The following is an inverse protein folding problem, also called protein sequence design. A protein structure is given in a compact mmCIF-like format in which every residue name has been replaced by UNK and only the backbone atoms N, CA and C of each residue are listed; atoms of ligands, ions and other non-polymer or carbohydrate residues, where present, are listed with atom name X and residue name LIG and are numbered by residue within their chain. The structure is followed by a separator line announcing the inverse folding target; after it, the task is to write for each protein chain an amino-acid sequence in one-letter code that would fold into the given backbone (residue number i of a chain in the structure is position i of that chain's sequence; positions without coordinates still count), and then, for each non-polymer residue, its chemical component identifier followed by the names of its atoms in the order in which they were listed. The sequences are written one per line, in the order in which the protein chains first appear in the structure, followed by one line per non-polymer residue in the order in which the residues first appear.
data_IF_689962970581
#
_entry.id   IF_689962970581
#
_cell.length_a   1.000
_cell.length_b   1.000
_cell.length_c   1.000
_cell.angle_alpha   90.00
_cell.angle_beta   90.00
_cell.angle_gamma   90.00
#
_symmetry.space_group_name_H-M   'P 1'
#
loop_
_entity.id
_entity.type
_entity.pdbx_description
1 polymer ?
#
# COMPACT_ATOMS: atom_id res chain seq x y z
N UNK A 1 0.59 -4.76 -4.78
CA UNK A 1 0.80 -3.37 -4.40
C UNK A 1 1.68 -3.67 -2.99
N UNK A 2 2.43 -2.70 -2.52
CA UNK A 2 4.37 -2.60 -1.93
C UNK A 2 4.31 -1.31 -1.64
N UNK A 3 5.33 -0.89 -0.73
CA UNK A 3 5.72 0.51 -0.34
C UNK A 3 6.55 1.20 -1.64
N UNK A 4 6.73 2.47 -1.90
CA UNK A 4 5.83 3.63 -1.58
C UNK A 4 4.70 3.48 -2.24
N UNK A 5 4.11 2.76 -3.27
CA UNK A 5 2.73 2.86 -3.62
C UNK A 5 1.34 2.91 -2.69
N UNK A 6 1.74 1.93 -1.59
CA UNK A 6 1.19 2.02 -0.67
C UNK A 6 0.62 3.68 0.14
N UNK A 7 1.23 4.23 0.33
CA UNK A 7 0.98 5.36 1.11
C UNK A 7 0.11 6.25 0.04
N UNK A 8 -0.71 6.10 -1.26
CA UNK A 8 -1.50 6.55 -1.90
C UNK A 8 -2.50 6.87 -1.30
N UNK A 9 -3.07 5.82 0.30
CA UNK A 9 -4.01 5.72 0.55
C UNK A 9 -5.20 6.46 -0.17
N UNK A 10 -5.22 4.97 -1.24
CA UNK A 10 -6.68 5.10 -2.15
C UNK A 10 -7.98 4.44 -1.49
N UNK A 11 -7.30 3.63 0.00
CA UNK A 11 -8.41 3.50 0.94
C UNK A 11 -8.16 3.97 2.07
N UNK A 12 -8.98 4.69 3.24
CA UNK A 12 -8.34 5.02 4.65
C UNK A 12 -7.33 3.96 5.12
N UNK A 13 -6.58 5.14 5.63
CA UNK A 13 -5.49 4.72 6.23
C UNK A 13 -5.75 5.29 8.03
N UNK A 14 -5.00 4.18 9.14
CA UNK A 14 -5.53 4.68 10.10
C UNK A 14 -3.91 4.38 10.91
N UNK A 15 -4.11 5.25 11.37
CA UNK A 15 -1.87 5.26 12.06
C UNK A 15 -2.63 5.21 13.91
N UNK A 16 -1.96 4.05 14.51
CA UNK A 16 -2.10 3.74 15.78
C UNK A 16 -0.82 3.86 16.18
N UNK A 17 -0.45 5.04 17.43
CA UNK A 17 0.52 5.45 17.83
C UNK A 17 1.00 4.03 18.98
N UNK A 18 1.67 3.45 19.26
CA UNK A 18 1.75 2.90 20.97
C UNK A 18 3.26 3.78 21.44
N UNK A 19 4.11 3.02 22.54
CA UNK A 19 5.17 3.07 23.10
C UNK A 19 5.96 2.83 21.59
N UNK A 20 6.47 1.77 21.36
CA UNK A 20 7.54 0.99 20.73
C UNK A 20 7.08 0.95 18.91
N UNK A 21 6.17 1.00 18.64
CA UNK A 21 5.21 0.73 17.45
C UNK A 21 4.36 1.82 16.81
N UNK A 22 4.44 2.40 15.54
CA UNK A 22 3.39 2.62 14.85
C UNK A 22 3.46 1.78 14.14
N UNK A 23 1.44 1.94 13.84
CA UNK A 23 0.96 1.19 13.02
C UNK A 23 0.36 1.74 12.36
N UNK A 24 0.43 1.04 10.48
CA UNK A 24 -0.26 2.27 9.62
C UNK A 24 -1.02 0.94 9.32
N UNK A 25 -2.36 1.02 9.02
CA UNK A 25 -3.30 -0.14 8.87
C UNK A 25 -4.71 0.45 7.83
N UNK A 26 -4.83 0.08 6.25
CA UNK A 26 -5.20 0.08 5.96
C UNK A 26 -6.46 -0.35 5.70
N UNK A 27 -7.93 -0.14 5.11
CA UNK A 27 -9.02 -0.53 5.28
C UNK A 27 -9.42 -1.27 4.28
N UNK A 28 -8.60 -1.78 3.73
CA UNK A 28 -8.49 -3.11 2.51
C UNK A 28 -7.86 -4.01 3.54
N UNK A 29 -7.39 -3.85 4.73
CA UNK A 29 -7.16 -5.42 5.39
C UNK A 29 -6.20 -6.14 4.65
N UNK A 30 -5.35 -5.98 3.37
CA UNK A 30 -4.10 -6.13 3.23
C UNK A 30 -2.92 -5.46 3.39
N UNK A 31 -3.29 -4.03 3.99
CA UNK A 31 -2.07 -3.14 4.60
C UNK A 31 -2.47 -2.93 6.21
N UNK A 32 -1.30 -3.97 6.33
CA UNK A 32 -0.78 -3.62 7.89
C UNK A 32 0.80 -3.65 7.57
N UNK A 33 1.03 -2.16 8.29
CA UNK A 33 2.65 -1.87 7.91
C UNK A 33 2.97 -1.45 9.56
N UNK A 34 4.38 -2.15 9.97
CA UNK A 34 4.84 -1.30 11.54
C UNK A 34 5.69 -0.66 11.26
N UNK A 35 5.91 -0.14 11.66
CA UNK A 35 6.77 0.80 11.94
C UNK A 35 7.64 1.16 13.29
N UNK A 36 8.45 0.15 13.75
CA UNK A 36 9.58 -0.04 14.99
C UNK A 36 10.19 1.66 15.12
N UNK A 37 9.15 1.98 16.69
CA UNK A 37 10.16 3.39 16.87
C UNK A 37 10.39 3.16 18.42
N UNK A 38 11.27 1.40 18.78
CA UNK A 38 11.60 1.45 20.09
C UNK A 38 13.28 1.62 20.08
N UNK A 39 13.86 2.06 19.42
CA UNK A 39 15.37 2.39 18.96
C UNK A 39 16.29 1.40 18.79
N UNK A 40 15.66 0.60 18.10
CA UNK A 40 16.43 -0.79 17.43
C UNK A 40 17.08 -0.49 16.05
N UNK A 41 18.48 -1.31 15.84
CA UNK A 41 19.30 -1.22 15.07
C UNK A 41 18.48 -1.86 13.87
N UNK A 42 19.37 -1.99 12.39
CA UNK A 42 19.11 -2.97 11.37
C UNK A 42 19.17 -4.21 11.65
N UNK A 43 18.59 -5.12 11.87
CA UNK A 43 18.71 -6.48 11.72
C UNK A 43 19.40 -7.01 10.36
N UNK A 44 20.59 -7.57 10.87
CA UNK A 44 21.31 -8.71 9.59
C UNK A 44 20.24 -9.54 8.75
N UNK A 45 19.32 -10.14 9.37
CA UNK A 45 18.39 -11.37 8.63
C UNK A 45 17.16 -10.94 8.86
N UNK A 46 17.00 -10.26 8.27
CA UNK A 46 15.39 -9.44 8.06
C UNK A 46 14.90 -10.27 7.20
N UNK A 47 13.58 -11.41 6.81
CA UNK A 47 12.75 -11.65 6.08
C UNK A 47 12.40 -10.50 5.06
N UNK A 48 12.48 -10.47 3.55
CA UNK A 48 11.95 -9.46 2.78
C UNK A 48 10.76 -9.71 2.81
N UNK A 49 10.17 -8.32 2.69
CA UNK A 49 8.41 -7.93 2.13
C UNK A 49 8.21 -7.31 1.02
N UNK A 50 7.06 -7.45 0.73
CA UNK A 50 6.80 -6.36 -0.36
C UNK A 50 6.38 -4.75 0.48
N UNK A 51 6.28 -4.68 1.17
CA UNK A 51 6.03 -3.39 2.32
C UNK A 51 7.44 -2.91 3.09
N UNK A 52 8.30 -3.52 2.86
CA UNK A 52 9.50 -3.62 3.66
C UNK A 52 9.62 -4.19 5.01
N UNK A 53 10.76 -3.59 5.38
CA UNK A 53 11.00 -3.54 6.98
C UNK A 53 11.14 -2.00 7.48
N UNK A 54 10.44 -1.23 8.41
CA UNK A 54 10.23 0.09 8.64
C UNK A 54 11.00 0.28 10.09
N UNK A 55 11.75 0.99 10.32
CA UNK A 55 12.08 1.83 11.62
C UNK A 55 11.99 3.30 11.34
N UNK A 56 11.50 3.81 12.47
CA UNK A 56 11.47 5.50 12.59
C UNK A 56 11.61 5.77 14.04
N UNK A 57 11.86 7.23 14.17
CA UNK A 57 11.71 7.35 15.52
C UNK A 57 10.67 8.65 15.33
N UNK A 58 10.03 9.23 16.41
CA UNK A 58 9.43 10.80 16.43
C UNK A 58 11.25 11.40 17.26
N UNK A 59 10.82 12.69 16.15
CA UNK A 59 11.70 14.04 16.31
C UNK A 59 10.69 15.09 16.65
N UNK A 60 11.18 16.00 17.92
CA UNK A 60 11.14 17.16 17.78
C UNK A 60 11.42 18.36 16.94
N UNK A 61 10.80 18.83 15.79
CA UNK A 61 11.17 19.65 14.86
C UNK A 61 11.71 20.99 14.86
N UNK A 62 11.46 21.97 15.98
CA UNK A 62 10.97 23.09 16.64
C UNK A 62 11.57 23.62 17.81
N UNK A 63 11.68 22.26 18.83
CA UNK A 63 12.49 22.18 20.31
C UNK A 63 11.53 22.87 20.86
N UNK A 64 9.81 22.71 20.93
CA UNK A 64 9.14 22.73 21.99
C UNK A 64 9.31 21.56 23.38
N UNK A 65 9.86 20.08 22.98
CA UNK A 65 9.69 19.37 24.13
C UNK A 65 8.62 18.94 23.38
N UNK A 66 8.02 19.04 22.53
CA UNK A 66 6.69 17.44 21.92
C UNK A 66 7.46 17.00 20.37
N UNK A 67 7.17 15.91 20.50
CA UNK A 67 7.66 15.04 19.47
C UNK A 67 6.59 15.13 18.53
N UNK A 68 6.92 16.12 17.31
CA UNK A 68 5.55 15.83 16.64
C UNK A 68 5.51 15.33 15.19
N UNK A 69 6.70 15.12 14.73
CA UNK A 69 7.21 14.22 13.32
C UNK A 69 7.68 13.35 13.34
N UNK A 70 7.42 11.68 13.08
CA UNK A 70 7.79 10.35 12.95
C UNK A 70 8.59 10.53 11.91
N UNK A 71 9.74 10.42 11.80
CA UNK A 71 11.17 10.01 10.71
C UNK A 71 10.80 8.28 10.39
N UNK A 72 10.57 7.75 9.15
CA UNK A 72 10.81 6.60 9.14
C UNK A 72 11.47 6.18 7.96
N UNK A 73 12.29 5.61 8.02
CA UNK A 73 13.52 4.67 6.96
C UNK A 73 12.92 3.30 6.76
N UNK A 74 12.64 2.57 5.17
CA UNK A 74 11.57 1.43 5.04
C UNK A 74 13.16 1.18 3.88
N UNK A 75 13.04 -0.86 4.15
CA UNK A 75 14.25 -1.02 3.60
C UNK A 75 14.25 -2.41 3.50
N UNK A 76 14.61 -3.41 2.98
CA UNK A 76 14.45 -5.13 2.99
C UNK A 76 13.28 -5.24 1.56
N UNK A 77 12.91 -4.93 0.93
CA UNK A 77 11.86 -5.29 0.17
C UNK A 77 11.88 -6.07 -0.74
N UNK A 78 10.73 -7.04 -1.47
CA UNK A 78 10.95 -8.33 -2.31
C UNK A 78 9.72 -7.42 -3.44
N UNK A 79 10.11 -8.39 -4.71
CA UNK A 79 9.36 -8.64 -5.67
C UNK A 79 8.91 -7.51 -6.65
N UNK A 80 7.92 -7.64 -7.46
CA UNK A 80 7.62 -6.31 -8.27
C UNK A 80 6.75 -5.06 -7.43
N UNK A 81 7.15 -3.62 -7.99
CA UNK A 81 7.00 -3.11 -6.64
C UNK A 81 6.57 -1.51 -7.86
N UNK A 82 5.91 -0.93 -7.50
CA UNK A 82 5.69 0.39 -8.05
C UNK A 82 6.04 1.63 -7.34
N UNK A 83 6.55 3.05 -8.06
CA UNK A 83 6.60 4.05 -7.59
C UNK A 83 5.31 4.55 -6.81
N UNK A 84 4.04 4.87 -7.56
CA UNK A 84 3.00 5.27 -7.82
C UNK A 84 1.73 4.66 -8.26
N UNK A 85 0.28 5.03 -8.43
CA UNK A 85 -0.50 4.99 -9.30
C UNK A 85 -0.44 4.53 -10.54
N UNK A 86 0.55 5.19 -11.30
CA UNK A 86 1.32 5.28 -12.57
C UNK A 86 1.68 3.76 -13.08
N UNK A 87 1.95 2.88 -12.21
CA UNK A 87 2.59 1.32 -12.02
C UNK A 87 3.81 1.67 -12.74
N UNK A 88 4.67 3.15 -12.92
CA UNK A 88 6.00 2.60 -12.68
C UNK A 88 6.68 1.77 -12.17
N UNK A 89 7.55 0.75 -12.76
CA UNK A 89 7.90 -0.18 -11.16
C UNK A 89 9.42 0.30 -10.75
N UNK A 90 9.84 0.15 -10.05
CA UNK A 90 10.83 0.09 -9.17
C UNK A 90 12.20 -0.85 -9.63
N UNK A 91 13.34 -0.70 -9.46
CA UNK A 91 14.56 -1.13 -9.80
C UNK A 91 14.34 -2.58 -9.08
N UNK A 92 14.48 -3.80 -9.99
CA UNK A 92 14.35 -5.51 -9.75
C UNK A 92 15.08 -5.91 -8.76
N UNK A 93 16.49 -5.32 -8.57
CA UNK A 93 17.38 -6.00 -7.36
C UNK A 93 16.59 -5.58 -6.01
N UNK A 94 15.72 -4.70 -5.66
CA UNK A 94 14.85 -4.21 -4.55
C UNK A 94 15.78 -3.89 -3.79
N UNK A 95 16.68 -3.29 -3.95
CA UNK A 95 17.29 -2.36 -2.88
C UNK A 95 17.20 -1.11 -2.45
N UNK A 96 16.04 -0.47 -3.27
CA UNK A 96 15.27 0.83 -3.03
C UNK A 96 15.12 0.88 -1.25
N UNK A 97 15.80 2.01 -1.10
CA UNK A 97 15.58 2.86 0.60
C UNK A 97 14.16 3.69 0.16
N UNK A 98 13.66 3.63 1.33
CA UNK A 98 12.20 4.41 1.65
C UNK A 98 12.05 5.58 2.10
N UNK A 99 12.57 6.82 2.30
CA UNK A 99 12.30 7.60 3.35
C UNK A 99 11.26 8.79 3.88
N UNK A 100 10.87 8.47 4.86
CA UNK A 100 9.37 8.94 5.34
C UNK A 100 9.42 10.25 6.22
N UNK A 101 9.55 11.44 6.07
CA UNK A 101 8.35 12.29 7.65
C UNK A 101 7.11 13.27 6.90
N UNK A 102 6.53 11.63 8.47
CA UNK A 102 4.93 12.08 8.75
C UNK A 102 4.80 12.87 9.96
N UNK A 103 4.27 14.47 9.80
CA UNK A 103 3.48 15.32 10.32
C UNK A 103 2.19 15.95 10.47
N UNK A 104 1.95 16.47 11.17
CA UNK A 104 0.35 16.99 11.15
C UNK A 104 1.00 18.75 10.46
N UNK A 105 -0.33 18.98 10.09
CA UNK A 105 0.04 20.47 9.75
C UNK A 105 0.00 21.68 10.38
N UNK A 106 0.69 22.42 10.75
CA UNK A 106 0.93 23.42 12.08
C UNK A 106 0.09 24.20 11.98
N UNK A 107 -0.99 24.50 11.17
CA UNK A 107 -2.15 25.49 10.89
C UNK A 107 -3.30 24.67 11.04
N UNK A 108 -3.23 23.35 10.54
CA UNK A 108 -4.32 22.36 10.68
C UNK A 108 -4.35 21.05 11.04
N UNK A 109 -4.60 20.78 12.42
CA UNK A 109 -4.70 19.37 12.65
C UNK A 109 -5.36 17.89 12.15
N UNK A 110 -6.14 18.33 11.13
CA UNK A 110 -7.01 18.07 10.05
C UNK A 110 -6.53 17.21 8.79
N UNK A 111 -4.83 18.00 8.72
CA UNK A 111 -4.05 17.44 7.34
C UNK A 111 -2.56 16.92 7.80
N UNK A 112 -2.55 15.73 7.88
CA UNK A 112 -1.39 14.95 7.91
C UNK A 112 -0.51 15.13 6.34
N UNK A 113 0.79 15.53 6.62
CA UNK A 113 1.59 15.41 5.77
C UNK A 113 2.57 14.48 6.02
N UNK A 114 2.63 13.43 4.65
CA UNK A 114 3.72 12.57 4.74
C UNK A 114 4.96 12.58 3.11
N UNK A 115 6.01 13.13 3.60
CA UNK A 115 6.97 13.51 2.40
C UNK A 115 7.75 12.58 2.35
N UNK A 116 7.51 11.64 1.24
CA UNK A 116 8.50 10.53 0.88
C UNK A 116 9.74 10.65 -0.31
N UNK A 117 10.74 10.30 0.30
CA UNK A 117 11.56 10.41 -0.68
C UNK A 117 12.68 8.55 -0.48
N UNK A 118 12.27 8.35 -2.43
CA UNK A 118 12.23 7.43 -2.81
C UNK A 118 14.24 7.46 -3.51
N UNK A 119 14.57 6.24 -2.72
CA UNK A 119 16.05 6.26 -3.44
C UNK A 119 16.30 5.05 -3.79
N UNK A 120 16.08 4.75 -5.47
CA UNK A 120 16.54 3.22 -6.22
C UNK A 120 17.40 3.13 -6.90
N UNK A 121 17.81 2.06 -7.61
CA UNK A 121 18.89 2.30 -8.77
C UNK A 121 18.04 2.58 -10.19
N UNK A 122 17.18 2.58 -10.53
CA UNK A 122 16.46 3.15 -11.35
C UNK A 122 16.22 4.23 -11.50
N UNK A 123 16.89 4.97 -10.64
CA UNK A 123 16.64 6.69 -10.62
C UNK A 123 17.81 7.38 -10.53
N UNK A 124 18.22 8.43 -11.14
CA UNK A 124 19.58 9.30 -11.65
C UNK A 124 19.88 10.09 -10.29
N UNK A 125 18.47 10.43 -9.31
CA UNK A 125 18.71 11.01 -8.38
C UNK A 125 17.28 10.51 -7.17
N UNK A 126 17.39 10.75 -6.19
CA UNK A 126 16.49 10.55 -5.21
C UNK A 126 14.97 11.45 -5.07
N UNK A 127 14.13 10.79 -5.84
CA UNK A 127 12.94 11.45 -5.94
C UNK A 127 11.79 11.57 -4.67
N UNK A 128 11.25 12.60 -4.57
CA UNK A 128 10.28 13.28 -3.31
C UNK A 128 9.04 14.03 -3.29
N UNK A 129 7.78 12.96 -3.31
CA UNK A 129 6.65 13.41 -3.01
C UNK A 129 6.16 13.63 -1.90
N UNK A 130 5.12 14.97 -1.71
CA UNK A 130 4.23 15.11 -0.85
C UNK A 130 3.00 14.75 -0.93
N UNK A 131 2.68 14.00 0.40
CA UNK A 131 1.17 12.87 -0.12
C UNK A 131 0.56 14.16 1.24
N UNK A 132 -0.79 14.26 0.98
CA UNK A 132 -1.59 14.90 2.21
C UNK A 132 -2.83 14.21 2.62
N UNK A 133 -3.08 14.17 3.38
CA UNK A 133 -4.35 13.24 4.15
C UNK A 133 -5.00 14.58 5.12
N UNK A 134 -6.41 13.69 4.72
CA UNK A 134 -7.76 14.86 5.65
C UNK A 134 -8.00 13.66 6.24
N UNK A 135 -7.98 14.04 7.65
CA UNK A 135 -8.51 13.28 8.63
C UNK A 135 -10.22 13.26 8.68
N UNK A 136 -10.80 12.16 8.71
CA UNK A 136 -12.42 12.00 8.99
C UNK A 136 -12.52 12.44 10.04
N UNK A 137 -13.51 14.01 9.76
CA UNK A 137 -13.94 14.59 11.40
C UNK A 137 -15.38 13.80 12.05
N UNK A 138 -15.76 12.77 11.92
CA UNK A 138 -16.72 11.49 12.50
C UNK A 138 -15.99 11.50 13.64
N UNK A 139 -16.58 11.27 14.88
CA UNK A 139 -16.09 10.81 16.17
C UNK A 139 -16.22 8.96 16.34
N UNK A 140 -16.85 8.86 15.22
CA UNK A 140 -17.33 7.41 15.18
C UNK A 140 -16.82 6.90 13.38
N UNK A 141 -15.90 6.79 12.66
CA UNK A 141 -15.50 6.68 11.61
C UNK A 141 -16.41 5.23 11.36
N UNK A 142 -17.33 5.21 10.22
CA UNK A 142 -17.39 4.20 9.52
C UNK A 142 -15.90 3.23 8.95
N UNK A 143 -15.79 2.15 9.48
CA UNK A 143 -14.49 1.68 9.48
C UNK A 143 -15.45 0.39 8.08
N UNK A 144 -15.12 0.76 7.25
CA UNK A 144 -15.46 -0.61 5.75
C UNK A 144 -14.54 -0.69 5.38
N UNK A 145 -14.71 -2.44 5.32
CA UNK A 145 -14.07 -3.41 4.23
C UNK A 145 -13.90 -3.35 3.06
N UNK A 146 -12.50 -2.79 2.66
CA UNK A 146 -12.63 -2.04 1.38
C UNK A 146 -12.07 -3.74 0.69
N UNK A 147 -12.78 -4.91 0.43
CA UNK A 147 -12.31 -5.72 -0.43
C UNK A 147 -12.81 -5.59 -2.07
N UNK A 148 -11.60 -5.53 -2.68
CA UNK A 148 -11.29 -5.53 -4.46
C UNK A 148 -11.82 -6.50 -4.91
N UNK A 149 -11.97 -7.48 -4.04
CA UNK A 149 -12.44 -8.91 -4.92
C UNK A 149 -14.18 -8.68 -4.94
N UNK A 150 -14.90 -7.70 -3.91
CA UNK A 150 -16.23 -7.39 -3.84
C UNK A 150 -16.45 -6.71 -5.01
N UNK A 151 -16.97 -7.21 -6.20
CA UNK A 151 -17.31 -6.17 -7.34
C UNK A 151 -16.66 -6.68 -8.11
N UNK A 152 -15.65 -7.50 -8.14
CA UNK A 152 -14.74 -7.65 -8.89
C UNK A 152 -15.01 -8.75 -10.50
N UNK A 153 -15.62 -8.41 -11.00
CA UNK A 153 -16.36 -8.86 -12.49
C UNK A 153 -15.08 -9.78 -13.11
N UNK A 154 -14.09 -9.90 -12.94
CA UNK A 154 -12.96 -10.84 -13.78
C UNK A 154 -12.85 -11.95 -13.03
N UNK A 155 -12.88 -13.16 -13.77
CA UNK A 155 -12.87 -14.54 -13.12
C UNK A 155 -11.37 -14.71 -14.28
N UNK A 156 -10.28 -15.91 -13.37
CA UNK A 156 -9.48 -16.54 -14.35
C UNK A 156 -9.95 -18.07 -14.45
N UNK A 157 -10.04 -18.55 -15.74
CA UNK A 157 -10.31 -20.04 -15.90
C UNK A 157 -9.31 -20.40 -16.47
N UNK A 158 -8.37 -21.59 -16.23
CA UNK A 158 -6.87 -22.01 -16.53
C UNK A 158 -5.99 -20.69 -16.97
N UNK A 159 -5.44 -20.47 -18.12
CA UNK A 159 -4.81 -19.09 -18.34
C UNK A 159 -5.28 -18.26 -19.13
N UNK A 160 -6.69 -18.07 -19.17
CA UNK A 160 -7.57 -16.99 -19.65
C UNK A 160 -8.47 -16.49 -18.40
N UNK A 161 -8.47 -15.28 -18.97
CA UNK A 161 -9.19 -14.05 -18.09
C UNK A 161 -10.68 -14.07 -18.67
N UNK A 162 -11.73 -14.18 -17.93
CA UNK A 162 -13.08 -14.04 -18.45
C UNK A 162 -14.44 -12.83 -17.69
N UNK A 163 -15.20 -12.53 -18.02
CA UNK A 163 -15.95 -11.18 -16.92
C UNK A 163 -17.14 -12.31 -16.59
N UNK A 164 -17.65 -11.55 -15.52
CA UNK A 164 -19.27 -11.66 -15.51
C UNK A 164 -19.88 -10.33 -15.31
N UNK A 165 -20.48 -10.61 -17.01
CA UNK A 165 -21.53 -9.45 -17.53
C UNK A 165 -22.28 -9.06 -16.31
N UNK A 166 -23.03 -7.93 -17.04
CA UNK A 166 -23.88 -6.96 -16.31
C UNK A 166 -25.98 -7.88 -16.03
N UNK A 167 -25.71 -8.68 -16.81
CA UNK A 167 -26.74 -10.31 -16.63
C UNK A 167 -26.32 -10.89 -16.14
N UNK A 168 -25.27 -11.15 -15.20
CA UNK A 168 -25.09 -12.39 -14.26
C UNK A 168 -24.32 -13.53 -15.29
N UNK A 169 -24.17 -13.37 -16.55
CA UNK A 169 -23.62 -14.43 -17.55
C UNK A 169 -21.77 -14.36 -17.74
N UNK A 170 -21.41 -15.34 -17.40
CA UNK A 170 -20.14 -15.08 -18.04
C UNK A 170 -19.72 -14.96 -19.52
N UNK A 171 -18.82 -13.57 -19.56
CA UNK A 171 -18.85 -13.28 -20.64
C UNK A 171 -16.93 -13.26 -21.16
N UNK A 172 -16.56 -13.02 -22.56
CA UNK A 172 -15.30 -12.96 -23.19
C UNK A 172 -14.77 -11.47 -22.39
N UNK A 173 -13.50 -11.57 -21.91
CA UNK A 173 -12.90 -10.24 -21.69
C UNK A 173 -12.13 -10.01 -23.13
N UNK A 174 -12.12 -10.23 -24.16
CA UNK A 174 -11.38 -10.04 -25.40
C UNK A 174 -12.14 -10.46 -26.70
N UNK A 175 -12.10 -9.71 -28.20
CA UNK A 175 -12.82 -10.41 -29.12
C UNK A 175 -12.17 -11.20 -29.54
N UNK A 176 -13.22 -12.02 -29.88
CA UNK A 176 -13.70 -13.76 -30.59
C UNK A 176 -12.54 -14.86 -29.24
N UNK A 177 -12.58 -14.64 -28.12
CA UNK A 177 -12.62 -15.72 -27.10
C UNK A 177 -13.01 -16.69 -26.75
N UNK A 178 -12.68 -17.66 -26.84
CA UNK A 178 -13.36 -19.22 -27.02
C UNK A 178 -13.97 -19.24 -25.23
N UNK A 179 -14.89 -19.74 -25.45
CA UNK A 179 -15.86 -20.30 -23.90
C UNK A 179 -14.85 -20.92 -23.37
N UNK A 180 -15.01 -21.36 -21.53
CA UNK A 180 -14.03 -22.07 -21.45
C UNK A 180 -14.42 -23.62 -21.27
N UNK A 181 -13.34 -24.59 -20.76
CA UNK A 181 -13.90 -25.88 -21.17
C UNK A 181 -15.09 -26.39 -20.36
N UNK A 182 -15.92 -26.72 -20.31
CA UNK A 182 -16.78 -27.26 -19.30
C UNK A 182 -17.25 -28.96 -19.63
N UNK A 183 -15.76 -29.54 -19.50
CA UNK A 183 -16.07 -31.01 -19.28
C UNK A 183 -16.69 -31.46 -18.16
N UNK A 184 -16.87 -30.92 -17.07
CA UNK A 184 -17.18 -31.02 -15.21
C UNK A 184 -18.84 -30.69 -15.80
N UNK A 185 -19.21 -30.11 -16.44
CA UNK A 185 -20.74 -29.79 -16.63
C UNK A 185 -21.01 -30.91 -17.35
N UNK A 186 -22.56 -31.00 -16.90
CA UNK A 186 -23.06 -31.84 -17.35
C UNK A 186 -23.77 -31.26 -18.93
N UNK A 187 -23.19 -32.22 -19.68
CA UNK A 187 -23.13 -31.70 -21.28
C UNK A 187 -25.06 -32.13 -21.64
N UNK A 188 -25.91 -31.57 -22.11
CA UNK A 188 -27.56 -31.71 -22.41
C UNK A 188 -26.81 -31.77 -23.90
N UNK A 189 -26.71 -33.40 -23.95
CA UNK A 189 -27.04 -34.08 -25.15
C UNK A 189 -28.16 -33.37 -25.72
N UNK A 190 -28.04 -32.97 -27.76
CA UNK A 190 -28.71 -32.69 -28.24
C UNK A 190 -29.28 -33.83 -29.18
#
# INVERSE_FOLDING_TARGET
SGMPMRMTAYNPLEFIITADTTHIAGADGYMHRRVYTDGRDWGADLEPSRIGYSIGRWIDEDGDGNFDTLVVETRNFRGQRAFDQTGIPLHEDNQTIVKERISLDKTNPNLLHDEITVIDHALTRPWTVLKKYVRDPGKRPAWLSWDCEEGNSHLRIGEEDYMLGADGLLMPSKKDQRPPDLRHFKQVQK
#
